data_IF_280783612670
#
_entry.id   IF_280783612670
#
_cell.length_a   1.000
_cell.length_b   1.000
_cell.length_c   1.000
_cell.angle_alpha   90.00
_cell.angle_beta   90.00
_cell.angle_gamma   90.00
#
_symmetry.space_group_name_H-M   'P 1'
#
loop_
_entity.id
_entity.type
_entity.pdbx_description
1 polymer ?
#
# COMPACT_ATOMS: atom_id res chain seq x y z
N UNK A 1 -8.10 -7.94 -26.24
CA UNK A 1 -8.81 -9.06 -25.52
C UNK A 1 -8.21 -9.75 -24.78
N UNK A 2 -8.94 -9.49 -23.26
CA UNK A 2 -8.63 -9.72 -21.95
C UNK A 2 -9.14 -11.77 -22.65
N UNK A 3 -7.85 -12.12 -22.08
CA UNK A 3 -8.24 -13.78 -22.42
C UNK A 3 -8.62 -13.58 -20.95
N UNK A 4 -9.40 -14.42 -20.60
CA UNK A 4 -10.55 -14.29 -19.46
C UNK A 4 -9.95 -15.55 -18.47
N UNK A 5 -9.72 -16.71 -18.73
CA UNK A 5 -9.04 -17.26 -18.25
C UNK A 5 -7.15 -17.26 -17.63
N UNK A 6 -6.49 -16.77 -18.33
CA UNK A 6 -5.46 -15.82 -18.30
C UNK A 6 -5.63 -14.55 -16.87
N UNK A 7 -6.42 -13.96 -17.22
CA UNK A 7 -6.59 -12.90 -15.80
C UNK A 7 -7.41 -13.78 -14.40
N UNK A 8 -7.99 -14.30 -14.39
CA UNK A 8 -8.21 -15.04 -14.01
C UNK A 8 -7.31 -15.46 -12.54
N UNK A 9 -6.07 -16.56 -13.16
CA UNK A 9 -5.24 -17.33 -13.33
C UNK A 9 -4.36 -16.17 -12.30
N UNK A 10 -3.88 -15.15 -12.82
CA UNK A 10 -3.48 -13.98 -12.83
C UNK A 10 -3.50 -13.30 -11.16
N UNK A 11 -5.17 -13.14 -10.68
CA UNK A 11 -5.77 -12.71 -10.11
C UNK A 11 -5.79 -13.76 -8.60
N UNK A 12 -5.72 -14.91 -9.30
CA UNK A 12 -6.08 -16.24 -8.00
C UNK A 12 -4.37 -16.04 -7.46
N UNK A 13 -3.31 -15.41 -8.43
CA UNK A 13 -1.78 -15.26 -7.72
C UNK A 13 -1.59 -14.22 -6.87
N UNK A 14 -2.33 -13.17 -7.42
CA UNK A 14 -2.30 -12.16 -6.40
C UNK A 14 -2.93 -12.05 -5.38
N UNK A 15 -4.11 -13.12 -5.44
CA UNK A 15 -4.61 -13.46 -3.51
C UNK A 15 -3.58 -14.07 -3.03
N UNK A 16 -3.32 -15.03 -3.51
CA UNK A 16 -2.65 -16.40 -3.02
C UNK A 16 -0.90 -16.19 -2.69
N UNK A 17 -0.30 -15.76 -3.31
CA UNK A 17 1.11 -15.49 -3.28
C UNK A 17 1.36 -13.95 -3.02
N UNK A 18 0.72 -13.44 -2.13
CA UNK A 18 0.85 -11.99 -2.00
C UNK A 18 2.33 -11.43 -1.20
N UNK A 19 2.54 -12.52 -0.57
CA UNK A 19 4.11 -12.30 0.57
C UNK A 19 5.16 -12.39 -0.34
N UNK A 20 5.21 -13.64 -1.75
CA UNK A 20 6.14 -13.64 -2.70
C UNK A 20 6.40 -12.46 -3.28
N UNK A 21 4.93 -11.64 -4.17
CA UNK A 21 4.89 -10.56 -4.77
C UNK A 21 5.16 -9.66 -4.45
N UNK A 22 5.00 -9.07 -2.83
CA UNK A 22 5.49 -8.33 -2.12
C UNK A 22 6.78 -8.28 -1.94
N UNK A 23 7.67 -9.05 -1.45
CA UNK A 23 8.91 -9.09 -1.32
C UNK A 23 9.73 -9.69 -2.53
N UNK A 24 9.26 -9.78 -3.83
CA UNK A 24 10.12 -10.05 -5.12
C UNK A 24 10.48 -8.02 -5.74
N UNK A 25 11.91 -8.35 -5.71
CA UNK A 25 12.79 -6.73 -5.96
C UNK A 25 12.46 -6.26 -7.30
N UNK A 26 11.36 -6.61 -8.04
CA UNK A 26 11.21 -5.82 -9.19
C UNK A 26 9.61 -5.02 -8.66
N UNK A 27 9.08 -5.39 -7.37
CA UNK A 27 7.33 -5.24 -6.84
C UNK A 27 7.62 -3.41 -7.11
N UNK A 28 8.16 -2.67 -6.51
CA UNK A 28 8.26 -1.64 -6.74
C UNK A 28 8.33 -0.87 -8.02
N UNK A 29 8.75 -0.97 -9.15
CA UNK A 29 8.69 -1.04 -10.20
C UNK A 29 7.15 -1.51 -11.02
N UNK A 30 6.13 -1.95 -10.76
CA UNK A 30 4.65 -2.30 -11.39
C UNK A 30 3.79 -0.59 -11.83
N UNK A 31 3.49 -0.69 -12.07
CA UNK A 31 2.45 0.25 -12.59
C UNK A 31 1.68 0.76 -11.70
N UNK A 32 0.85 1.82 -11.54
CA UNK A 32 -0.05 2.63 -10.36
C UNK A 32 -1.06 1.67 -10.39
N UNK A 33 -1.64 0.99 -12.04
CA UNK A 33 -2.86 0.34 -12.07
C UNK A 33 -2.53 -1.07 -11.54
N UNK A 34 -1.20 -1.27 -11.51
CA UNK A 34 -1.67 -2.94 -11.18
C UNK A 34 -1.49 -2.42 -9.58
N UNK A 35 -0.33 -1.84 -9.63
CA UNK A 35 -0.81 -1.54 -7.74
C UNK A 35 -2.14 -1.47 -7.16
N UNK A 36 -2.66 -0.23 -7.59
CA UNK A 36 -4.16 0.09 -7.57
C UNK A 36 -5.15 -1.77 -7.34
N UNK A 37 -4.50 -2.23 -8.24
CA UNK A 37 -5.63 -3.60 -8.35
C UNK A 37 -5.62 -4.40 -7.44
N UNK A 38 -3.97 -4.53 -7.00
CA UNK A 38 -3.71 -5.39 -5.69
C UNK A 38 -4.25 -5.18 -4.46
N UNK A 39 -4.36 -4.02 -4.49
CA UNK A 39 -4.19 -2.93 -3.07
C UNK A 39 -5.56 -3.56 -3.00
N UNK A 40 -6.97 -3.40 -4.18
CA UNK A 40 -8.25 -3.15 -4.08
C UNK A 40 -8.82 -4.81 -4.09
N UNK A 41 -7.84 -5.87 -3.80
CA UNK A 41 -8.32 -7.16 -3.29
C UNK A 41 -9.05 -7.17 -2.07
N UNK A 42 -10.30 -8.07 -1.99
CA UNK A 42 -10.84 -8.04 -0.79
C UNK A 42 -10.10 -8.91 0.22
N UNK A 43 -9.12 -10.17 -0.78
CA UNK A 43 -8.53 -11.47 0.16
C UNK A 43 -6.88 -11.09 -0.51
N UNK A 44 -6.09 -10.90 0.19
CA UNK A 44 -4.74 -11.05 0.16
C UNK A 44 -4.34 -12.30 1.46
N UNK A 45 -3.08 -12.76 1.09
CA UNK A 45 -2.32 -13.82 2.06
C UNK A 45 -1.89 -13.43 2.97
N UNK A 46 -1.45 -12.18 3.14
CA UNK A 46 -0.89 -11.19 4.54
C UNK A 46 -1.98 -10.41 4.68
N UNK A 47 -1.09 -10.15 6.03
CA UNK A 47 -1.80 -9.15 6.68
C UNK A 47 -1.90 -7.36 6.21
N UNK A 48 -2.99 -6.27 6.74
CA UNK A 48 -3.17 -5.68 6.30
C UNK A 48 -1.56 -4.01 6.21
N UNK A 49 -1.13 -4.90 7.64
CA UNK A 49 0.34 -4.28 7.61
C UNK A 49 1.39 -4.31 6.73
N UNK A 50 1.21 -5.63 5.54
CA UNK A 50 1.99 -5.92 4.61
C UNK A 50 1.65 -5.00 3.73
N UNK A 51 0.54 -4.90 3.24
CA UNK A 51 0.13 -4.02 2.22
C UNK A 51 0.81 -2.72 2.37
N UNK A 52 0.04 -2.27 3.86
CA UNK A 52 1.06 -1.01 3.83
C UNK A 52 2.02 -0.80 3.63
N UNK A 53 2.94 -1.49 4.04
CA UNK A 53 4.43 -1.33 4.19
C UNK A 53 4.87 -1.55 2.62
N UNK A 54 4.12 -2.59 1.82
CA UNK A 54 4.15 -2.95 0.42
C UNK A 54 3.88 -1.54 -0.79
N UNK A 55 3.09 -0.69 0.06
CA UNK A 55 2.49 0.23 -0.78
C UNK A 55 3.78 1.61 -0.59
N UNK A 56 3.94 1.84 1.04
CA UNK A 56 4.83 2.67 1.37
C UNK A 56 6.49 2.40 0.32
N UNK A 57 6.89 1.22 0.50
CA UNK A 57 7.95 0.39 -0.44
C UNK A 57 8.22 1.25 -2.02
N UNK A 58 6.77 0.77 -2.53
CA UNK A 58 6.30 1.53 -3.72
C UNK A 58 6.42 2.94 -3.95
N UNK A 59 5.86 3.26 -2.75
CA UNK A 59 5.89 4.82 -2.99
C UNK A 59 7.05 5.79 -2.78
N UNK A 60 8.11 5.03 -2.00
CA UNK A 60 9.22 5.39 -1.84
C UNK A 60 10.01 5.65 -3.26
N UNK A 61 10.08 4.57 -3.94
CA UNK A 61 10.82 4.66 -5.09
C UNK A 61 10.39 4.47 -6.25
N UNK A 62 8.97 4.91 -6.33
CA UNK A 62 8.04 6.14 -7.33
C UNK A 62 8.14 7.75 -7.08
N UNK A 63 8.25 8.11 -5.82
CA UNK A 63 8.15 9.19 -5.39
C UNK A 63 9.67 10.28 -5.95
N UNK A 64 9.24 11.16 -6.35
CA UNK A 64 10.13 12.37 -6.60
C UNK A 64 10.32 13.10 -5.87
N UNK A 65 12.41 12.82 -5.48
CA UNK A 65 12.27 13.87 -4.37
C UNK A 65 12.10 15.46 -5.11
N UNK A 66 11.91 16.50 -3.97
CA UNK A 66 11.82 18.08 -4.03
C UNK A 66 13.22 18.43 -3.95
N UNK A 67 13.81 18.97 -4.80
CA UNK A 67 15.01 19.30 -4.23
C UNK A 67 16.04 18.77 -4.18
N UNK A 68 15.94 17.34 -4.31
CA UNK A 68 16.74 16.29 -4.06
C UNK A 68 16.65 15.65 -2.86
N UNK A 69 15.29 16.35 -1.78
CA UNK A 69 15.02 15.55 -0.64
C UNK A 69 13.75 15.24 -0.52
N UNK A 70 13.72 13.28 -0.20
CA UNK A 70 12.42 12.95 -0.25
C UNK A 70 12.18 14.13 1.10
N UNK A 71 10.79 14.03 0.86
CA UNK A 71 9.86 14.41 1.70
C UNK A 71 8.72 13.73 1.98
N UNK A 72 8.44 14.04 3.66
CA UNK A 72 6.48 12.72 3.78
C UNK A 72 5.67 13.32 3.09
N UNK A 73 5.23 15.01 2.69
CA UNK A 73 4.26 15.21 1.63
C UNK A 73 4.70 14.35 0.19
N UNK A 74 5.90 14.13 -0.73
CA UNK A 74 6.18 13.78 -1.64
C UNK A 74 5.52 12.19 -1.94
N UNK A 75 6.04 11.67 -0.90
CA UNK A 75 5.43 10.17 -0.66
C UNK A 75 4.08 10.16 -0.31
N UNK A 76 3.59 11.10 0.59
CA UNK A 76 2.15 10.82 1.01
C UNK A 76 1.18 11.51 -0.99
N UNK A 77 1.46 12.16 -1.32
CA UNK A 77 1.65 12.56 -3.05
C UNK A 77 1.28 11.35 -3.88
N UNK A 78 2.36 10.68 -3.64
CA UNK A 78 2.72 9.22 -4.51
C UNK A 78 1.56 8.05 -3.89
N UNK A 79 1.42 8.02 -2.42
CA UNK A 79 1.15 7.00 -2.37
C UNK A 79 -1.02 7.01 -1.90
N UNK A 80 -1.23 8.60 -1.96
CA UNK A 80 -2.34 9.08 -1.43
C UNK A 80 -3.80 8.08 -2.55
N UNK A 81 -3.11 7.77 -4.17
CA UNK A 81 -4.31 7.02 -4.76
C UNK A 81 -4.58 5.85 -4.41
N UNK A 82 -3.71 5.48 -3.39
CA UNK A 82 -4.05 3.95 -3.02
C UNK A 82 -4.28 3.61 -1.36
N UNK A 83 -4.09 4.78 -0.32
CA UNK A 83 -4.24 4.94 0.90
C UNK A 83 -5.74 4.87 0.82
N UNK A 84 -6.57 5.21 0.81
CA UNK A 84 -8.04 4.89 0.91
C UNK A 84 -8.75 3.58 0.47
N UNK A 85 -8.06 2.46 -0.26
CA UNK A 85 -7.92 1.13 -0.40
C UNK A 85 -7.38 0.36 0.92
N UNK A 86 -6.32 0.79 1.62
CA UNK A 86 -5.81 -0.24 2.45
C UNK A 86 -6.97 0.12 4.04
N UNK A 87 -6.86 -0.96 4.89
CA UNK A 87 -7.46 -1.08 5.18
C UNK A 87 -7.47 -0.58 6.79
N UNK A 88 -6.45 0.55 7.16
CA UNK A 88 -5.61 1.34 8.19
C UNK A 88 -6.14 0.45 9.43
N UNK A 89 -7.75 1.07 9.53
CA UNK A 89 -8.34 0.30 10.98
C UNK A 89 -8.78 -0.55 11.31
N UNK A 90 -8.11 -1.59 10.52
CA UNK A 90 -7.89 -2.93 10.91
C UNK A 90 -6.59 -3.63 11.59
N UNK A 91 -5.48 -2.09 11.36
CA UNK A 91 -4.64 -2.33 12.59
C UNK A 91 -4.74 -2.26 13.90
N UNK A 92 -4.11 -2.51 14.61
CA UNK A 92 -3.73 -2.70 15.94
C UNK A 92 -3.03 -1.34 16.44
N UNK A 93 -3.59 -0.74 17.12
CA UNK A 93 -2.39 0.73 18.02
C UNK A 93 -1.07 1.16 17.42
N UNK A 94 -0.41 -0.33 18.05
CA UNK A 94 0.39 -0.04 18.50
C UNK A 94 1.47 -0.45 17.13
N UNK A 95 0.76 -0.88 16.39
CA UNK A 95 1.35 -1.11 14.78
C UNK A 95 1.21 0.29 14.32
N UNK A 96 0.03 1.13 14.09
CA UNK A 96 -0.18 2.27 13.72
C UNK A 96 1.06 3.12 14.26
N UNK A 97 1.22 2.98 15.60
CA UNK A 97 2.30 3.98 16.08
C UNK A 97 3.56 3.47 15.62
N UNK A 98 4.30 2.55 15.39
CA UNK A 98 5.71 2.36 14.99
C UNK A 98 5.41 2.44 13.98
N UNK A 99 4.35 2.35 12.43
CA UNK A 99 4.67 1.63 11.33
C UNK A 99 4.23 3.12 10.69
N UNK A 100 3.07 3.12 10.86
CA UNK A 100 1.99 4.22 10.26
C UNK A 100 2.40 5.70 10.48
N UNK A 101 2.16 5.90 11.49
CA UNK A 101 2.80 7.30 12.32
C UNK A 101 3.99 8.25 12.07
N UNK A 102 4.84 7.49 12.18
CA UNK A 102 6.52 7.91 11.80
C UNK A 102 6.79 8.14 10.56
N UNK A 103 6.03 7.92 9.76
CA UNK A 103 6.14 8.06 8.29
C UNK A 103 5.86 9.48 7.38
N UNK A 104 5.08 9.72 8.72
CA UNK A 104 4.36 11.46 8.22
C UNK A 104 3.40 11.86 7.18
N UNK A 105 3.19 10.48 6.90
CA UNK A 105 2.40 10.39 5.75
C UNK A 105 0.67 10.63 5.88
N UNK A 106 0.19 10.58 7.15
CA UNK A 106 -0.98 10.94 7.35
C UNK A 106 -0.88 11.66 8.16
N UNK A 107 -2.14 12.77 7.57
CA UNK A 107 -2.60 13.71 8.80
C UNK A 107 -2.92 13.71 9.88
N UNK A 108 -2.89 14.51 10.89
CA UNK A 108 -3.52 14.33 12.26
C UNK A 108 -5.15 14.21 12.54
N UNK A 109 -5.78 14.95 11.48
CA UNK A 109 -7.30 14.50 11.43
C UNK A 109 -7.17 13.01 10.79
N UNK A 110 -6.55 12.07 10.22
CA UNK A 110 -6.62 11.07 9.86
C UNK A 110 -6.51 9.96 10.62
N UNK A 111 -5.62 10.30 11.32
CA UNK A 111 -4.95 9.52 12.50
C UNK A 111 -6.14 9.87 13.75
N UNK A 112 -6.65 10.49 13.69
CA UNK A 112 -7.70 10.84 14.71
C UNK A 112 -9.25 10.26 14.40
N UNK A 113 -9.53 9.56 12.88
CA UNK A 113 -10.59 9.28 12.17
C UNK A 113 -10.58 8.12 12.54
N UNK A 114 -8.83 7.22 12.41
CA UNK A 114 -8.75 6.04 12.07
C UNK A 114 -8.71 5.59 14.10
N UNK A 115 -8.18 6.20 14.70
CA UNK A 115 -8.79 6.09 16.18
C UNK A 115 -9.79 6.14 17.16
N UNK A 116 -10.89 7.28 16.53
CA UNK A 116 -12.14 7.15 16.95
C UNK A 116 -12.87 6.11 17.10
N UNK A 117 -12.76 4.97 16.02
CA UNK A 117 -14.06 3.73 15.85
C UNK A 117 -13.18 2.48 16.49
N UNK A 118 -12.56 2.84 17.33
CA UNK A 118 -12.10 1.25 18.23
C UNK A 118 -12.99 1.39 19.36
#
# INVERSE_FOLDING_TARGET
KKVPKLWETANEIVQCQTEELFSHAQFPTVSPEVLLHIVQQDRLSVGEIDVWRAALNWATHQARPVEGVMTAESLRLTILPFLKHIRLRTLNGDTIFREVLPTGILTGQELADISRSV
#
